data_IF_360468020945
#
_entry.id   IF_360468020945
#
_cell.length_a   1.000
_cell.length_b   1.000
_cell.length_c   1.000
_cell.angle_alpha   90.00
_cell.angle_beta   90.00
_cell.angle_gamma   90.00
#
_symmetry.space_group_name_H-M   'P 1'
#
loop_
_entity.id
_entity.type
_entity.pdbx_description
1 polymer ?
#
# COMPACT_ATOMS: atom_id res chain seq x y z
N UNK A 1 -33.35 17.40 -9.02
CA UNK A 1 -33.23 18.83 -8.25
C UNK A 1 -31.85 18.97 -8.00
N UNK A 2 -31.31 17.70 -6.97
CA UNK A 2 -29.93 18.16 -6.76
C UNK A 2 -28.50 17.92 -7.29
N UNK A 3 -28.72 17.15 -8.83
CA UNK A 3 -27.95 17.11 -9.59
C UNK A 3 -28.11 18.40 -10.38
N UNK A 4 -29.32 18.91 -10.98
CA UNK A 4 -29.42 19.84 -11.39
C UNK A 4 -28.38 21.58 -11.14
N UNK A 5 -28.94 21.72 -9.43
CA UNK A 5 -28.06 22.18 -8.67
C UNK A 5 -26.72 22.65 -8.86
N UNK A 6 -26.03 21.44 -8.68
CA UNK A 6 -24.24 21.31 -9.23
C UNK A 6 -24.15 21.34 -10.44
N UNK A 7 -24.83 21.60 -11.35
CA UNK A 7 -24.55 22.11 -12.60
C UNK A 7 -24.61 23.45 -13.11
N UNK A 8 -25.63 24.02 -12.31
CA UNK A 8 -25.33 25.43 -12.26
C UNK A 8 -24.62 26.03 -11.45
N UNK A 9 -24.11 25.47 -10.33
CA UNK A 9 -22.45 25.92 -10.09
C UNK A 9 -21.54 26.38 -10.37
N UNK A 10 -21.36 25.18 -11.59
CA UNK A 10 -20.15 25.44 -12.34
C UNK A 10 -19.92 25.92 -13.54
N UNK A 11 -21.63 27.21 -14.02
CA UNK A 11 -21.57 27.95 -14.94
C UNK A 11 -21.55 29.18 -14.74
N UNK A 12 -21.18 29.86 -13.67
CA UNK A 12 -21.13 30.80 -12.89
C UNK A 12 -20.09 31.68 -13.22
N UNK A 13 -20.00 33.25 -13.88
CA UNK A 13 -18.38 33.27 -14.34
C UNK A 13 -17.72 34.01 -13.02
N UNK A 14 -16.57 34.12 -13.28
CA UNK A 14 -15.30 34.55 -12.17
C UNK A 14 -15.27 36.32 -12.51
N UNK A 15 -15.73 36.91 -11.60
CA UNK A 15 -15.39 37.93 -11.45
C UNK A 15 -14.61 38.34 -10.65
N UNK A 16 -13.33 38.96 -10.80
CA UNK A 16 -12.48 39.15 -10.19
C UNK A 16 -12.39 40.87 -10.03
N UNK A 17 -12.73 41.40 -8.43
CA UNK A 17 -12.54 42.34 -8.62
C UNK A 17 -11.39 42.88 -7.57
N UNK A 18 -10.25 43.74 -7.92
CA UNK A 18 -9.02 43.87 -7.18
C UNK A 18 -8.95 44.39 -5.77
N UNK A 19 -7.75 43.65 -4.85
CA UNK A 19 -7.17 44.46 -4.02
C UNK A 19 -6.32 43.27 -3.53
N UNK A 20 -4.62 43.69 -3.88
CA UNK A 20 -3.93 42.59 -3.34
C UNK A 20 -3.00 42.59 -1.90
N UNK A 21 -3.76 42.09 -0.92
CA UNK A 21 -2.84 41.15 0.15
C UNK A 21 -4.20 40.94 1.02
N UNK A 22 -2.99 39.45 1.37
CA UNK A 22 -4.09 38.38 2.16
C UNK A 22 -5.10 37.57 1.07
N UNK A 23 -4.23 36.84 -0.04
CA UNK A 23 -5.25 35.54 -0.41
C UNK A 23 -4.57 34.36 0.06
N UNK A 24 -4.65 33.77 1.32
CA UNK A 24 -4.72 32.63 1.81
C UNK A 24 -6.15 32.50 2.05
N UNK A 25 -7.11 31.47 0.69
CA UNK A 25 -7.94 31.48 1.00
C UNK A 25 -8.43 30.30 0.30
N UNK A 26 -8.06 29.05 1.46
CA UNK A 26 -8.58 27.59 0.84
C UNK A 26 -9.49 27.58 0.04
N UNK A 27 -9.78 27.04 -0.71
CA UNK A 27 -10.84 26.44 -1.78
C UNK A 27 -11.84 26.03 -0.85
N UNK A 28 -11.27 25.52 0.41
CA UNK A 28 -12.47 25.32 1.53
C UNK A 28 -13.32 25.90 2.03
N UNK A 29 -12.76 27.04 2.53
CA UNK A 29 -13.75 28.41 3.25
C UNK A 29 -14.16 28.70 2.06
N UNK A 30 -14.38 28.70 0.74
CA UNK A 30 -15.26 29.06 -0.58
C UNK A 30 -16.35 27.91 -0.67
N UNK A 31 -15.82 26.95 -0.44
CA UNK A 31 -17.14 25.71 -0.71
C UNK A 31 -17.40 25.69 0.83
N UNK A 32 -17.06 25.71 1.89
CA UNK A 32 -18.17 25.90 3.26
C UNK A 32 -18.65 27.21 2.92
N UNK A 33 -18.59 28.36 2.20
CA UNK A 33 -19.30 29.13 2.02
C UNK A 33 -20.44 28.90 1.09
N UNK A 34 -20.15 28.75 -0.18
CA UNK A 34 -21.39 28.34 -0.86
C UNK A 34 -22.32 26.90 -0.63
N UNK A 35 -21.53 26.32 -0.02
CA UNK A 35 -22.61 24.99 0.81
C UNK A 35 -23.35 25.48 1.67
N UNK A 36 -22.84 26.46 2.78
CA UNK A 36 -24.11 27.34 3.69
C UNK A 36 -25.09 27.86 2.83
N UNK A 37 -24.38 28.92 1.62
CA UNK A 37 -25.60 29.55 1.13
C UNK A 37 -26.87 28.61 0.82
N UNK A 38 -26.20 27.14 -0.08
CA UNK A 38 -26.99 26.57 -0.70
C UNK A 38 -27.94 25.98 0.17
N UNK A 39 -26.92 25.55 1.74
CA UNK A 39 -27.96 24.94 2.75
C UNK A 39 -29.67 26.40 2.91
N UNK A 40 -29.23 27.83 3.24
CA UNK A 40 -30.21 28.68 3.15
C UNK A 40 -31.31 28.48 2.58
N UNK A 41 -31.70 27.98 1.67
CA UNK A 41 -32.46 27.72 0.29
C UNK A 41 -33.57 26.65 0.95
N UNK A 42 -33.30 25.69 1.64
CA UNK A 42 -33.75 24.54 2.47
C UNK A 42 -34.56 24.86 3.55
N UNK A 43 -35.72 24.41 3.99
CA UNK A 43 -36.51 24.47 4.88
C UNK A 43 -35.89 23.48 6.26
N UNK A 44 -36.16 23.85 7.61
CA UNK A 44 -36.13 23.54 8.74
C UNK A 44 -34.93 22.41 8.91
N UNK A 45 -36.06 21.21 8.87
CA UNK A 45 -35.73 19.63 8.58
C UNK A 45 -34.40 19.57 7.85
N UNK A 46 -34.29 19.90 6.33
CA UNK A 46 -33.30 19.76 5.67
C UNK A 46 -32.38 20.42 6.10
N UNK A 47 -32.03 21.51 6.33
CA UNK A 47 -30.96 22.12 6.71
C UNK A 47 -30.22 21.92 7.93
N UNK A 48 -31.17 21.13 8.53
CA UNK A 48 -30.60 20.72 9.79
C UNK A 48 -29.70 19.18 9.88
N UNK A 49 -30.33 17.96 8.78
CA UNK A 49 -30.07 17.32 8.28
C UNK A 49 -28.51 17.50 7.44
N UNK A 50 -28.64 18.45 6.67
CA UNK A 50 -27.13 18.47 5.61
C UNK A 50 -26.11 19.38 6.50
N UNK A 51 -26.18 20.17 7.49
CA UNK A 51 -25.02 20.80 8.39
C UNK A 51 -24.80 19.56 9.38
N UNK A 52 -25.89 18.53 9.43
CA UNK A 52 -25.49 17.48 10.66
C UNK A 52 -25.13 16.51 9.65
N UNK A 53 -24.55 16.29 8.58
CA UNK A 53 -24.54 15.45 7.98
C UNK A 53 -22.96 15.88 7.06
N UNK A 54 -22.49 17.17 7.53
CA UNK A 54 -21.48 17.83 6.62
C UNK A 54 -20.59 17.82 8.45
N UNK A 55 -21.67 17.98 9.52
CA UNK A 55 -20.81 18.10 10.95
C UNK A 55 -19.89 16.83 11.12
N UNK A 56 -20.80 15.40 11.02
CA UNK A 56 -20.12 14.19 10.82
C UNK A 56 -19.15 13.51 10.17
N UNK A 57 -19.45 13.61 9.08
CA UNK A 57 -18.20 13.45 8.44
C UNK A 57 -16.51 13.86 8.69
N UNK A 58 -16.75 14.76 9.20
CA UNK A 58 -15.03 15.21 10.27
C UNK A 58 -14.81 14.72 11.96
N UNK A 59 -16.32 13.87 12.04
CA UNK A 59 -15.78 12.63 13.05
C UNK A 59 -15.41 11.49 12.38
N UNK A 60 -15.17 10.94 11.43
CA UNK A 60 -15.16 10.24 10.73
C UNK A 60 -13.55 9.68 10.85
N UNK A 61 -13.27 8.70 11.76
CA UNK A 61 -11.72 8.14 12.07
C UNK A 61 -11.32 7.20 10.95
N UNK A 62 -10.99 7.13 10.07
CA UNK A 62 -10.31 5.97 9.28
C UNK A 62 -8.68 5.79 9.73
N UNK A 63 -8.86 4.66 9.64
CA UNK A 63 -7.35 3.78 10.26
C UNK A 63 -6.96 3.81 9.20
N UNK A 64 -5.40 3.44 8.55
CA UNK A 64 -5.12 3.41 7.24
C UNK A 64 -3.50 2.73 7.87
N UNK A 65 -3.88 1.30 7.42
CA UNK A 65 -2.57 0.09 7.65
C UNK A 65 -1.67 0.42 6.25
N UNK A 66 -0.39 1.00 7.03
CA UNK A 66 0.28 1.93 5.79
C UNK A 66 1.56 1.37 5.34
N UNK A 67 1.21 0.22 4.07
CA UNK A 67 2.47 -0.20 3.59
C UNK A 67 2.87 -0.34 2.09
N UNK A 68 2.21 -0.21 1.37
CA UNK A 68 2.38 0.42 -0.28
C UNK A 68 2.51 1.96 -0.08
N UNK A 69 2.92 2.06 -1.46
CA UNK A 69 3.59 3.31 -2.56
C UNK A 69 1.90 4.22 -2.57
N UNK A 70 0.78 3.55 -2.86
CA UNK A 70 -0.38 4.01 -3.17
C UNK A 70 -1.25 4.42 -1.87
N UNK A 71 -0.54 4.06 -1.02
CA UNK A 71 -1.29 4.92 0.60
C UNK A 71 -1.18 6.28 0.66
N UNK A 72 -0.06 6.22 0.22
CA UNK A 72 -0.04 8.10 -0.03
C UNK A 72 -1.13 8.88 -0.85
N UNK A 73 -1.81 8.36 -2.26
CA UNK A 73 -2.61 8.70 -2.54
C UNK A 73 -4.24 8.43 -1.68
N UNK A 74 -4.63 7.12 -1.37
CA UNK A 74 -4.94 6.89 -0.39
C UNK A 74 -5.53 8.13 0.75
N UNK A 75 -4.47 8.32 1.34
CA UNK A 75 -4.12 9.11 2.51
C UNK A 75 -4.97 10.70 1.69
N UNK A 76 -4.04 11.06 0.72
CA UNK A 76 -4.81 11.98 0.51
C UNK A 76 -5.90 12.40 -0.41
N UNK A 77 -6.64 11.53 -0.63
CA UNK A 77 -8.05 11.54 -1.31
C UNK A 77 -8.67 10.80 -0.14
N UNK A 78 -8.75 10.55 1.42
CA UNK A 78 -9.48 10.16 2.29
C UNK A 78 -9.43 11.97 3.08
N UNK A 79 -8.43 12.34 3.04
CA UNK A 79 -8.04 13.95 3.22
C UNK A 79 -8.89 14.99 2.63
N UNK A 80 -9.10 14.65 1.40
CA UNK A 80 -9.53 15.49 0.34
C UNK A 80 -11.15 15.51 0.56
N UNK A 81 -11.80 14.05 1.05
CA UNK A 81 -13.13 13.81 1.17
C UNK A 81 -13.33 14.34 3.08
N UNK A 82 -12.64 14.49 3.10
CA UNK A 82 -13.08 15.70 4.21
C UNK A 82 -12.86 14.45 5.66
N UNK A 83 -12.39 13.54 5.57
CA UNK A 83 -12.24 12.08 6.82
C UNK A 83 -10.70 12.59 7.79
N UNK A 84 -10.61 12.33 8.98
CA UNK A 84 -9.72 12.01 9.96
C UNK A 84 -8.97 10.97 9.12
N UNK A 85 -7.53 11.02 9.58
CA UNK A 85 -6.70 9.57 9.40
C UNK A 85 -5.51 9.44 10.35
N UNK A 86 -5.70 8.37 10.74
CA UNK A 86 -4.58 7.60 11.59
C UNK A 86 -3.71 6.34 10.60
N UNK A 87 -2.55 6.58 10.50
CA UNK A 87 -1.70 5.58 9.52
C UNK A 87 -1.28 4.63 10.75
N UNK A 88 -1.40 3.88 10.02
CA UNK A 88 -0.25 2.61 11.15
C UNK A 88 0.82 2.27 10.41
N UNK A 89 2.03 2.23 10.89
CA UNK A 89 3.13 1.55 9.94
C UNK A 89 4.09 1.51 11.18
N UNK A 90 5.20 0.35 10.48
CA UNK A 90 6.15 -0.29 11.55
C UNK A 90 7.55 0.56 11.07
N UNK A 91 7.85 0.88 10.44
CA UNK A 91 8.47 1.97 9.77
C UNK A 91 8.82 3.26 10.01
N UNK A 92 10.12 4.15 10.26
CA UNK A 92 10.10 5.28 10.47
C UNK A 92 9.83 6.01 9.32
N UNK A 93 10.30 4.94 8.00
CA UNK A 93 10.09 6.19 6.67
C UNK A 93 8.93 5.98 6.06
N UNK A 94 7.94 4.64 6.52
CA UNK A 94 6.64 4.99 6.32
C UNK A 94 5.33 5.84 7.17
N UNK A 95 6.28 5.96 8.38
CA UNK A 95 5.67 7.11 9.55
C UNK A 95 5.76 8.66 8.94
N UNK A 96 7.21 9.19 8.44
CA UNK A 96 7.39 10.07 7.60
C UNK A 96 6.26 10.38 6.19
N UNK A 97 6.57 9.13 5.81
CA UNK A 97 5.54 9.60 4.19
C UNK A 97 4.39 9.68 4.54
N UNK A 98 3.69 9.03 5.58
CA UNK A 98 2.11 8.97 5.83
C UNK A 98 1.95 10.61 6.35
N UNK A 99 2.42 10.83 7.06
CA UNK A 99 2.09 12.43 7.78
C UNK A 99 2.60 13.55 6.88
N UNK A 100 3.70 13.63 5.86
CA UNK A 100 3.81 14.13 4.52
C UNK A 100 2.55 14.17 3.84
N UNK A 101 1.80 12.82 3.44
CA UNK A 101 0.37 12.92 3.09
C UNK A 101 -0.86 13.03 3.68
N UNK A 102 -0.77 13.86 4.77
CA UNK A 102 -1.82 14.74 5.26
C UNK A 102 -2.37 13.73 6.70
N UNK A 103 -1.70 12.64 7.14
CA UNK A 103 -2.12 11.86 8.22
C UNK A 103 -2.36 12.83 9.52
N UNK A 104 -3.38 12.66 9.62
CA UNK A 104 -3.67 13.30 11.20
C UNK A 104 -2.90 13.09 12.55
N UNK A 105 -2.94 11.59 12.56
CA UNK A 105 -1.71 10.96 13.38
C UNK A 105 -1.26 9.36 12.82
N UNK A 106 -0.36 9.06 12.88
CA UNK A 106 1.11 7.97 12.64
C UNK A 106 1.51 6.93 14.19
N UNK A 107 0.72 5.78 13.99
CA UNK A 107 0.80 5.07 14.93
C UNK A 107 1.99 3.63 14.54
N UNK A 108 2.44 3.11 15.58
CA UNK A 108 3.47 1.77 15.61
C UNK A 108 2.95 1.31 16.62
N UNK A 109 1.21 0.47 16.72
CA UNK A 109 1.16 -0.81 17.76
C UNK A 109 2.19 -1.73 17.73
N UNK A 110 2.43 -2.15 19.16
CA UNK A 110 3.16 -2.97 19.41
C UNK A 110 2.77 -4.46 19.94
N UNK A 111 1.53 -4.36 19.84
CA UNK A 111 0.55 -6.10 20.28
C UNK A 111 -0.51 -5.59 19.59
N UNK A 112 -1.73 -6.98 20.07
CA UNK A 112 -3.20 -6.92 19.11
C UNK A 112 -3.95 -5.91 20.63
N UNK A 113 -3.36 -6.00 21.88
CA UNK A 113 -4.19 -5.22 22.64
C UNK A 113 -4.19 -3.98 22.81
N UNK A 114 -2.53 -3.48 22.46
CA UNK A 114 -2.53 -1.99 22.00
C UNK A 114 -3.47 -1.30 21.10
N UNK A 115 -3.46 -2.48 19.83
CA UNK A 115 -3.87 -2.32 18.68
C UNK A 115 -5.58 -1.90 18.84
N UNK A 116 -6.24 -3.09 19.75
CA UNK A 116 -7.53 -2.74 19.69
C UNK A 116 -7.90 -1.53 21.00
N UNK A 117 -6.96 -0.91 21.83
CA UNK A 117 -7.04 0.12 22.68
C UNK A 117 -7.06 0.96 21.89
N UNK A 118 -6.14 1.41 20.67
CA UNK A 118 -6.10 2.44 19.70
C UNK A 118 -7.48 2.59 18.81
N UNK A 119 -7.86 1.69 18.67
CA UNK A 119 -9.01 1.43 17.72
C UNK A 119 -10.22 2.12 18.85
N UNK A 120 -10.50 1.68 19.71
CA UNK A 120 -11.45 2.05 20.48
C UNK A 120 -11.32 3.41 21.09
N UNK A 121 -9.99 3.71 21.71
CA UNK A 121 -9.83 5.08 22.16
C UNK A 121 -9.94 6.30 20.91
N UNK A 122 -9.52 6.41 20.32
CA UNK A 122 -9.58 6.89 19.04
C UNK A 122 -10.97 7.08 18.31
N UNK A 123 -12.47 6.29 18.82
CA UNK A 123 -13.27 5.77 18.16
C UNK A 123 -13.07 5.58 16.66
N UNK A 124 -11.81 4.64 16.29
CA UNK A 124 -12.21 4.40 14.75
C UNK A 124 -13.51 3.57 14.06
N UNK A 125 -14.08 4.14 12.96
CA UNK A 125 -15.38 3.69 12.15
C UNK A 125 -15.18 2.55 11.31
N UNK A 126 -13.49 2.92 10.62
CA UNK A 126 -13.38 2.21 9.45
C UNK A 126 -11.61 1.47 9.06
N UNK A 127 -11.23 0.29 9.49
CA UNK A 127 -9.91 0.36 8.55
C UNK A 127 -9.92 -0.19 7.31
N UNK A 128 -8.68 0.92 6.67
CA UNK A 128 -8.35 0.20 4.95
C UNK A 128 -6.91 -0.12 5.22
N UNK A 129 -6.79 -1.32 5.09
CA UNK A 129 -5.50 -2.36 4.97
C UNK A 129 -5.03 -2.04 3.38
N UNK A 130 -3.70 -1.31 3.28
CA UNK A 130 -2.82 -0.57 1.99
C UNK A 130 -1.75 -1.11 2.50
N UNK A 131 -1.53 -2.38 3.16
CA UNK A 131 -0.50 -3.30 3.04
C UNK A 131 -0.01 -4.01 1.92
N UNK A 132 1.32 -4.61 2.12
CA UNK A 132 1.34 -5.25 1.07
C UNK A 132 0.78 -6.13 0.85
N UNK A 133 0.48 -6.98 -0.65
CA UNK A 133 -0.35 -8.02 -1.09
C UNK A 133 -0.21 -9.15 -0.40
N UNK A 134 0.83 -9.94 0.41
CA UNK A 134 1.56 -10.58 0.98
C UNK A 134 0.61 -10.54 2.49
N UNK A 135 0.85 -11.61 3.06
CA UNK A 135 0.35 -12.03 4.07
C UNK A 135 1.30 -10.97 5.50
N UNK A 136 0.53 -10.16 5.98
CA UNK A 136 1.25 -8.92 6.99
C UNK A 136 0.61 -9.63 8.54
N UNK A 137 1.67 -9.71 9.37
CA UNK A 137 1.16 -10.09 10.83
C UNK A 137 0.28 -8.79 11.13
N UNK A 138 0.34 -7.92 11.01
CA UNK A 138 -0.22 -6.58 10.85
C UNK A 138 -1.88 -6.44 10.23
N UNK A 139 -1.99 -7.13 9.31
CA UNK A 139 -3.35 -7.19 8.46
C UNK A 139 -4.08 -8.33 9.60
N UNK A 140 -3.46 -9.32 9.31
CA UNK A 140 -4.54 -10.89 10.17
C UNK A 140 -4.65 -10.01 11.50
N UNK A 141 -4.20 -9.25 12.37
CA UNK A 141 -4.42 -9.14 13.62
C UNK A 141 -4.95 -7.75 13.53
N UNK A 142 -5.40 -7.25 12.39
CA UNK A 142 -6.31 -5.71 12.70
C UNK A 142 -7.40 -6.56 12.12
N UNK A 143 -7.64 -7.44 11.09
CA UNK A 143 -8.77 -7.91 10.99
C UNK A 143 -9.49 -8.63 12.19
N UNK A 144 -8.85 -9.61 12.10
CA UNK A 144 -9.06 -10.43 13.73
C UNK A 144 -10.01 -9.42 15.13
N UNK A 145 -9.62 -8.70 15.15
CA UNK A 145 -10.02 -6.93 15.97
C UNK A 145 -11.28 -6.01 14.96
N UNK A 146 -11.45 -6.02 13.62
CA UNK A 146 -12.47 -5.22 12.83
C UNK A 146 -13.91 -6.08 13.09
N UNK A 147 -13.22 -7.39 13.30
CA UNK A 147 -14.40 -8.47 13.08
C UNK A 147 -15.25 -9.25 14.25
N UNK A 148 -14.31 -8.86 15.77
CA UNK A 148 -14.49 -8.87 17.17
C UNK A 148 -15.65 -7.49 16.97
N UNK A 149 -14.58 -6.23 17.04
CA UNK A 149 -15.29 -4.87 16.97
C UNK A 149 -17.05 -4.92 15.92
N UNK A 150 -17.08 -5.49 15.06
CA UNK A 150 -17.90 -5.14 13.91
C UNK A 150 -17.77 -4.02 13.12
N UNK A 151 -16.47 -3.62 13.11
CA UNK A 151 -16.24 -2.37 12.67
C UNK A 151 -15.74 -2.91 10.80
N UNK A 152 -16.42 -1.83 9.78
CA UNK A 152 -15.64 -2.35 8.27
C UNK A 152 -14.28 -2.45 7.58
N UNK A 153 -13.98 -3.80 7.35
CA UNK A 153 -12.65 -2.97 6.70
C UNK A 153 -12.74 -3.76 5.03
N UNK A 154 -11.74 -3.03 4.79
CA UNK A 154 -11.34 -3.11 3.18
C UNK A 154 -10.03 -2.98 3.24
N UNK A 155 -9.58 -3.83 2.08
CA UNK A 155 -8.16 -3.67 1.55
C UNK A 155 -8.36 -2.91 0.19
N UNK A 156 -7.11 -2.30 0.26
CA UNK A 156 -6.53 -1.67 -0.92
C UNK A 156 -4.82 -2.60 -1.22
N UNK A 157 -5.51 -2.73 -2.38
CA UNK A 157 -3.89 -4.23 -2.66
C UNK A 157 -3.92 -3.42 -4.41
N UNK A 158 -3.01 -4.24 -5.22
CA UNK A 158 -2.46 -3.97 -6.18
C UNK A 158 -3.45 -5.53 -6.86
N UNK A 159 -3.53 -5.96 -8.30
CA UNK A 159 -4.11 -6.40 -8.24
C UNK A 159 -2.86 -7.15 -8.89
N UNK A 160 -2.79 -8.89 -9.06
CA UNK A 160 -2.26 -9.52 -9.86
C UNK A 160 -1.33 -8.44 -11.38
N UNK A 161 -0.04 -8.89 -11.44
CA UNK A 161 0.65 -8.61 -12.65
C UNK A 161 0.41 -10.00 -13.51
N UNK A 162 0.01 -9.28 -14.61
CA UNK A 162 -0.30 -10.02 -16.38
C UNK A 162 0.82 -9.91 -16.21
N UNK A 163 1.27 -11.19 -16.36
CA UNK A 163 2.63 -11.81 -16.90
C UNK A 163 2.31 -12.78 -17.98
N UNK A 164 3.10 -12.50 -19.13
CA UNK A 164 2.78 -13.78 -20.44
C UNK A 164 3.41 -15.04 -19.92
N UNK A 165 2.39 -16.06 -20.64
CA UNK A 165 2.91 -17.67 -20.12
C UNK A 165 4.16 -17.67 -21.01
N UNK A 166 5.05 -18.41 -20.16
CA UNK A 166 6.57 -18.77 -19.94
C UNK A 166 7.07 -20.14 -19.44
N UNK A 167 7.59 -20.91 -20.39
CA UNK A 167 8.15 -22.44 -19.77
C UNK A 167 9.21 -21.96 -18.46
N UNK A 168 10.04 -20.51 -18.22
CA UNK A 168 10.72 -20.27 -17.66
C UNK A 168 10.48 -19.64 -16.00
N UNK A 169 8.83 -19.59 -16.16
CA UNK A 169 7.88 -19.06 -15.31
C UNK A 169 7.46 -19.51 -13.72
N UNK A 170 8.15 -20.44 -13.08
CA UNK A 170 7.49 -21.54 -12.19
C UNK A 170 7.04 -20.43 -10.78
N UNK A 171 5.95 -21.15 -11.03
CA UNK A 171 4.43 -20.55 -9.57
C UNK A 171 5.17 -21.19 -8.71
N UNK A 172 4.58 -20.60 -7.49
CA UNK A 172 4.79 -21.40 -6.50
C UNK A 172 4.06 -20.82 -4.99
N UNK A 173 3.35 -21.33 -4.12
CA UNK A 173 2.91 -21.18 -3.41
C UNK A 173 3.41 -20.71 -1.69
N UNK A 174 4.56 -21.29 -1.58
CA UNK A 174 5.70 -21.02 0.27
C UNK A 174 7.05 -21.03 -0.67
N UNK A 175 7.91 -19.99 0.91
CA UNK A 175 9.09 -19.74 1.01
C UNK A 175 9.18 -21.14 0.75
N UNK A 176 9.30 -21.92 1.02
CA UNK A 176 10.17 -23.34 1.19
C UNK A 176 9.85 -24.20 -0.38
N UNK A 177 8.91 -23.88 -0.53
CA UNK A 177 8.61 -24.61 -1.98
C UNK A 177 9.37 -23.66 -2.84
N UNK A 178 9.65 -22.38 -3.12
CA UNK A 178 10.61 -21.26 -3.67
C UNK A 178 11.86 -21.87 -3.59
N UNK A 179 12.23 -21.97 -2.55
CA UNK A 179 13.83 -22.42 -2.09
C UNK A 179 14.50 -24.02 -3.07
N UNK A 180 13.52 -25.00 -2.52
CA UNK A 180 13.15 -26.33 -3.24
C UNK A 180 13.03 -25.78 -4.84
N UNK A 181 12.22 -25.13 -5.16
CA UNK A 181 12.43 -24.85 -6.85
C UNK A 181 12.89 -24.12 -7.30
N UNK A 182 14.06 -23.22 -6.45
CA UNK A 182 15.14 -22.42 -6.50
C UNK A 182 16.01 -23.50 -6.90
N UNK A 183 16.73 -24.50 -6.07
CA UNK A 183 17.70 -25.34 -6.19
C UNK A 183 17.78 -26.16 -7.63
N UNK A 184 16.82 -26.41 -7.93
CA UNK A 184 16.56 -27.34 -9.51
C UNK A 184 17.40 -26.67 -10.38
N UNK A 185 17.89 -25.09 -10.05
CA UNK A 185 18.74 -24.57 -11.43
C UNK A 185 19.96 -24.00 -11.12
N UNK A 186 20.24 -23.37 -12.33
CA UNK A 186 22.13 -22.48 -11.99
C UNK A 186 22.63 -22.01 -10.87
N UNK A 187 23.74 -22.00 -10.34
CA UNK A 187 24.29 -21.92 -9.10
C UNK A 187 24.82 -21.01 -8.72
N UNK A 188 23.55 -19.61 -8.73
CA UNK A 188 23.37 -18.59 -8.43
C UNK A 188 21.93 -18.08 -8.19
N UNK A 189 21.66 -18.24 -7.19
CA UNK A 189 20.12 -17.61 -6.42
C UNK A 189 20.26 -16.21 -6.31
N UNK A 190 19.24 -15.52 -7.13
CA UNK A 190 19.43 -14.09 -7.12
C UNK A 190 17.65 -14.00 -6.78
N UNK A 191 17.60 -13.38 -5.50
CA UNK A 191 16.83 -12.80 -4.87
C UNK A 191 16.31 -11.74 -4.82
N UNK A 192 14.75 -11.58 -5.34
CA UNK A 192 14.69 -10.24 -5.17
C UNK A 192 13.19 -9.95 -4.18
N UNK A 193 13.42 -10.46 -3.44
CA UNK A 193 12.39 -10.61 -2.05
C UNK A 193 12.44 -10.32 -1.24
N UNK A 194 13.97 -9.32 -0.86
CA UNK A 194 14.11 -8.57 0.38
C UNK A 194 14.70 -9.20 1.06
N UNK A 195 15.05 -8.71 2.72
CA UNK A 195 15.56 -9.59 3.88
C UNK A 195 14.76 -10.58 4.78
N UNK A 196 13.45 -10.24 4.42
CA UNK A 196 12.40 -10.98 5.09
C UNK A 196 12.63 -12.99 5.51
N UNK A 197 12.56 -13.07 3.86
CA UNK A 197 12.71 -14.35 3.87
C UNK A 197 14.00 -14.93 3.48
N UNK A 198 15.07 -13.86 3.74
CA UNK A 198 16.55 -14.47 3.33
C UNK A 198 17.05 -15.80 4.27
N UNK A 199 16.75 -16.15 5.37
CA UNK A 199 16.56 -16.90 6.52
C UNK A 199 16.20 -18.67 5.67
N UNK A 200 15.46 -18.15 5.00
CA UNK A 200 14.46 -19.70 4.51
C UNK A 200 15.52 -19.96 3.65
N UNK A 201 16.16 -19.39 2.47
CA UNK A 201 16.85 -19.70 1.57
C UNK A 201 18.26 -19.85 2.33
N UNK A 202 19.19 -19.16 3.18
CA UNK A 202 20.16 -19.55 3.52
C UNK A 202 20.43 -20.41 4.24
N UNK A 203 19.18 -20.66 4.70
CA UNK A 203 19.36 -22.49 6.16
C UNK A 203 18.69 -23.20 4.93
N UNK A 204 18.32 -23.57 3.96
CA UNK A 204 17.46 -24.16 3.25
C UNK A 204 18.56 -25.75 2.46
N UNK A 205 18.01 -27.16 2.85
CA UNK A 205 19.61 -27.86 2.80
C UNK A 205 19.63 -27.99 1.24
N UNK A 206 18.65 -27.79 0.78
CA UNK A 206 19.25 -27.82 -1.06
C UNK A 206 19.87 -26.81 -1.76
N UNK A 207 20.00 -25.90 -1.33
CA UNK A 207 20.79 -24.48 -1.51
C UNK A 207 22.32 -24.51 -0.79
N UNK A 208 22.64 -25.74 0.08
CA UNK A 208 23.76 -25.58 0.47
C UNK A 208 25.10 -25.64 -0.48
N UNK A 209 25.67 -24.88 -0.90
CA UNK A 209 27.37 -24.63 -1.54
C UNK A 209 26.78 -23.76 -2.61
N UNK A 210 25.32 -23.49 -2.92
CA UNK A 210 25.15 -22.39 -3.63
C UNK A 210 25.51 -20.98 -3.36
N UNK A 211 25.81 -20.28 -4.30
CA UNK A 211 26.10 -18.82 -4.47
C UNK A 211 24.30 -17.89 -3.93
N UNK A 212 24.18 -17.24 -3.16
CA UNK A 212 22.83 -16.82 -2.95
C UNK A 212 23.01 -15.09 -2.73
N UNK A 213 22.69 -14.43 -3.62
CA UNK A 213 22.34 -12.56 -4.11
C UNK A 213 20.96 -12.19 -3.56
N UNK A 214 21.14 -11.12 -2.46
CA UNK A 214 19.97 -10.73 -1.64
C UNK A 214 20.25 -9.10 -2.56
N UNK A 215 18.93 -8.49 -3.47
CA UNK A 215 18.61 -7.55 -3.57
C UNK A 215 17.56 -6.78 -2.06
N UNK A 216 18.01 -5.99 -1.73
CA UNK A 216 17.01 -4.88 -0.23
C UNK A 216 17.62 -3.37 -0.61
N UNK A 217 16.36 -3.08 0.39
CA UNK A 217 16.17 -1.10 0.30
C UNK A 217 17.71 -0.97 1.09
N UNK A 218 18.44 0.31 0.78
CA UNK A 218 19.61 0.53 0.98
C UNK A 218 19.59 0.96 2.77
N UNK A 219 19.09 0.72 3.43
CA UNK A 219 18.93 0.98 4.81
C UNK A 219 19.76 -0.08 5.72
N UNK A 220 20.52 0.93 7.05
CA UNK A 220 21.96 0.12 7.29
C UNK A 220 21.37 -1.07 8.30
N UNK A 221 19.91 -1.30 8.73
CA UNK A 221 19.37 -2.03 9.79
C UNK A 221 19.23 -3.21 8.86
N UNK A 222 18.65 -3.28 7.55
CA UNK A 222 18.35 -4.18 6.53
C UNK A 222 19.88 -4.97 6.03
N UNK A 223 20.94 -4.23 5.52
CA UNK A 223 22.36 -4.64 5.31
C UNK A 223 22.94 -5.26 6.42
N UNK A 224 22.90 -4.62 7.44
CA UNK A 224 23.64 -5.40 9.09
C UNK A 224 22.55 -7.05 8.85
N UNK A 225 21.30 -6.69 8.85
CA UNK A 225 20.60 -8.11 8.83
C UNK A 225 21.45 -9.42 8.24
N UNK A 226 21.64 -8.72 6.92
CA UNK A 226 22.25 -9.49 6.02
C UNK A 226 23.49 -10.21 6.33
N UNK A 227 24.45 -9.56 6.52
CA UNK A 227 25.68 -9.73 6.93
C UNK A 227 25.72 -10.90 8.09
N UNK A 228 24.80 -10.16 9.10
CA UNK A 228 24.86 -11.29 10.07
C UNK A 228 24.20 -12.81 10.00
N UNK A 229 23.20 -12.89 8.79
CA UNK A 229 22.97 -13.95 8.11
C UNK A 229 24.15 -14.78 7.89
N UNK A 230 25.42 -13.77 7.58
CA UNK A 230 26.64 -14.66 6.40
C UNK A 230 26.30 -14.12 5.29
N UNK A 231 25.79 -13.38 4.43
CA UNK A 231 25.34 -12.97 2.98
C UNK A 231 26.88 -12.07 2.76
N UNK A 232 27.64 -12.41 1.94
CA UNK A 232 29.00 -11.70 1.40
C UNK A 232 28.54 -10.23 0.85
N UNK A 233 29.53 -9.10 1.11
CA UNK A 233 29.05 -8.02 0.71
C UNK A 233 28.74 -7.55 -0.24
N UNK A 234 29.83 -8.56 -1.24
CA UNK A 234 29.82 -8.53 -2.72
C UNK A 234 28.62 -9.07 -3.45
N UNK A 235 27.48 -9.68 -2.77
CA UNK A 235 26.35 -10.64 -2.72
C UNK A 235 24.91 -9.89 -2.15
N UNK A 236 25.22 -8.95 -1.59
CA UNK A 236 24.26 -7.56 -0.83
C UNK A 236 24.20 -6.65 -2.51
N UNK A 237 22.75 -6.63 -2.86
CA UNK A 237 22.21 -5.30 -3.74
C UNK A 237 21.99 -4.29 -3.21
N UNK A 238 22.23 -3.29 -2.72
CA UNK A 238 21.28 -2.52 -1.92
C UNK A 238 21.16 -1.55 -3.17
N UNK A 239 19.83 -1.03 -2.91
CA UNK A 239 18.96 -0.38 -4.14
C UNK A 239 17.16 -0.19 -4.04
N UNK A 240 17.39 0.70 -4.04
CA UNK A 240 15.53 1.22 -4.01
C UNK A 240 14.53 1.36 -5.38
N UNK A 241 14.10 0.21 -5.67
CA UNK A 241 13.17 0.29 -6.96
C UNK A 241 11.93 1.39 -7.32
N UNK A 242 10.81 1.36 -7.87
CA UNK A 242 11.17 0.72 -9.25
C UNK A 242 11.81 0.06 -10.16
N UNK A 243 12.78 -0.86 -10.77
CA UNK A 243 13.66 -0.90 -11.82
C UNK A 243 13.29 -1.02 -12.96
N UNK A 244 13.94 -0.85 -14.04
CA UNK A 244 13.37 -0.91 -15.78
C UNK A 244 13.88 -2.46 -16.06
N UNK A 245 13.39 -2.64 -17.13
CA UNK A 245 13.82 -3.69 -17.41
C UNK A 245 15.08 -3.95 -18.30
N UNK A 246 16.06 -2.87 -18.67
CA UNK A 246 17.46 -3.01 -19.16
C UNK A 246 18.16 -2.62 -17.62
N UNK A 247 17.81 -2.15 -16.56
CA UNK A 247 18.28 -2.60 -15.43
C UNK A 247 18.87 -3.66 -14.80
N UNK A 248 17.06 -4.39 -14.36
CA UNK A 248 17.26 -6.13 -14.07
C UNK A 248 18.27 -6.67 -14.84
N UNK A 249 18.28 -6.62 -15.98
CA UNK A 249 19.04 -7.07 -16.87
C UNK A 249 20.50 -7.26 -16.69
N UNK A 250 21.14 -5.86 -16.68
CA UNK A 250 22.18 -5.58 -16.14
C UNK A 250 22.63 -6.23 -15.20
N UNK A 251 22.12 -6.55 -13.71
CA UNK A 251 22.09 -6.74 -12.53
C UNK A 251 22.03 -8.24 -12.68
N UNK A 252 20.69 -9.12 -13.31
CA UNK A 252 20.92 -9.97 -13.47
C UNK A 252 22.07 -11.00 -13.87
N UNK A 253 22.70 -10.13 -15.26
CA UNK A 253 24.08 -10.78 -15.86
C UNK A 253 25.21 -10.04 -15.00
N UNK A 254 25.78 -9.13 -14.34
CA UNK A 254 26.53 -8.90 -13.51
C UNK A 254 26.72 -9.53 -12.76
N UNK A 255 25.74 -10.61 -11.87
CA UNK A 255 25.91 -11.07 -10.88
C UNK A 255 25.59 -12.88 -10.97
N UNK A 256 25.45 -13.16 -12.34
CA UNK A 256 25.47 -14.71 -12.97
C UNK A 256 24.22 -14.68 -12.54
N UNK A 257 22.89 -14.52 -12.66
CA UNK A 257 21.84 -15.14 -11.88
C UNK A 257 21.68 -16.30 -12.79
N UNK A 258 21.56 -17.46 -12.10
CA UNK A 258 21.22 -19.09 -12.60
C UNK A 258 19.84 -19.15 -12.29
N UNK A 259 19.13 -18.17 -11.53
CA UNK A 259 17.58 -18.26 -11.45
C UNK A 259 17.28 -17.21 -10.53
N UNK A 260 16.54 -16.51 -11.05
CA UNK A 260 15.46 -15.41 -10.10
C UNK A 260 14.71 -15.81 -9.19
N UNK A 261 14.49 -15.25 -8.01
CA UNK A 261 13.30 -15.67 -6.75
C UNK A 261 12.82 -14.44 -6.87
N UNK A 262 11.32 -14.60 -7.01
CA UNK A 262 10.48 -13.01 -7.02
C UNK A 262 9.51 -13.40 -6.48
N UNK A 263 8.75 -12.43 -5.76
CA UNK A 263 7.36 -12.42 -4.97
C UNK A 263 6.62 -11.18 -6.19
N UNK A 264 4.94 -11.42 -6.10
CA UNK A 264 4.39 -10.91 -7.11
C UNK A 264 3.81 -9.44 -6.40
N UNK A 265 4.66 -7.89 -6.45
CA UNK A 265 4.53 -6.78 -5.84
C UNK A 265 3.26 -6.43 -6.46
N UNK A 266 2.76 -6.60 -7.62
CA UNK A 266 2.21 -5.81 -8.44
C UNK A 266 2.59 -5.12 -9.24
N UNK A 267 1.53 -4.79 -10.71
CA UNK A 267 2.34 -3.59 -11.78
C UNK A 267 2.90 -2.48 -11.64
N UNK A 268 3.08 -2.11 -10.24
CA UNK A 268 3.38 -0.89 -9.76
C UNK A 268 4.99 -1.13 -9.31
N UNK A 269 4.98 -2.74 -8.72
CA UNK A 269 6.01 -3.12 -7.46
C UNK A 269 7.13 -3.81 -8.97
N UNK A 270 6.85 -3.09 -10.30
CA UNK A 270 8.14 -3.66 -11.33
C UNK A 270 8.21 -5.31 -11.31
N UNK A 271 6.76 -6.17 -10.77
CA UNK A 271 6.96 -7.33 -11.40
C UNK A 271 7.30 -7.92 -12.54
N UNK A 272 6.69 -6.85 -13.56
CA UNK A 272 6.64 -7.00 -15.23
C UNK A 272 8.11 -6.81 -15.52
N UNK A 273 8.61 -6.18 -15.19
CA UNK A 273 10.04 -5.38 -15.70
C UNK A 273 11.09 -6.67 -14.93
N UNK A 274 10.76 -7.12 -13.83
CA UNK A 274 11.73 -8.52 -13.32
C UNK A 274 11.63 -9.56 -13.84
N UNK A 275 10.27 -9.91 -14.13
CA UNK A 275 10.50 -10.99 -15.11
C UNK A 275 10.81 -11.27 -16.52
N UNK A 276 10.09 -10.07 -17.27
CA UNK A 276 11.00 -9.94 -18.50
C UNK A 276 12.22 -9.72 -19.00
N UNK A 277 12.68 -9.28 -17.40
CA UNK A 277 14.46 -9.00 -17.79
C UNK A 277 15.17 -10.77 -17.80
N UNK A 278 14.63 -11.54 -16.54
CA UNK A 278 14.96 -12.77 -16.40
C UNK A 278 14.67 -13.63 -17.97
N UNK A 279 13.50 -13.39 -18.30
CA UNK A 279 13.09 -14.25 -19.35
C UNK A 279 13.76 -13.89 -20.44
N UNK A 280 13.65 -12.71 -21.17
CA UNK A 280 14.20 -11.81 -21.91
C UNK A 280 16.04 -12.36 -21.75
N UNK A 281 16.58 -13.02 -20.88
CA UNK A 281 17.79 -13.55 -20.71
C UNK A 281 17.97 -15.15 -20.61
N UNK A 282 17.22 -15.46 -20.19
CA UNK A 282 16.75 -17.13 -20.30
C UNK A 282 17.09 -17.52 -19.34
N UNK A 283 16.53 -16.50 -18.28
CA UNK A 283 16.79 -17.42 -16.93
C UNK A 283 15.68 -18.01 -16.03
N UNK A 284 15.46 -18.74 -15.14
CA UNK A 284 14.54 -19.24 -14.88
C UNK A 284 14.14 -18.20 -13.57
N UNK A 285 13.03 -17.89 -13.81
CA UNK A 285 12.07 -17.67 -12.74
C UNK A 285 11.49 -17.89 -11.25
N UNK A 286 11.12 -18.10 -10.34
CA UNK A 286 10.78 -18.97 -9.19
C UNK A 286 9.63 -17.67 -8.40
N UNK A 287 8.34 -17.70 -9.41
CA UNK A 287 7.64 -16.81 -8.76
C UNK A 287 6.74 -17.31 -7.60
N UNK A 288 6.86 -16.71 -6.02
CA UNK A 288 5.93 -16.78 -4.94
C UNK A 288 4.91 -16.19 -5.06
N UNK A 289 3.72 -16.66 -5.27
CA UNK A 289 2.08 -16.10 -5.74
C UNK A 289 1.56 -15.67 -4.24
N UNK A 290 0.91 -15.03 -4.14
CA UNK A 290 0.16 -14.85 -2.75
C UNK A 290 -0.79 -15.42 -2.37
N UNK A 291 -0.70 -15.37 -1.33
CA UNK A 291 -2.53 -16.31 -0.73
C UNK A 291 -3.57 -16.05 -0.86
N UNK A 292 -4.83 -16.56 -1.43
CA UNK A 292 -5.48 -16.01 -1.45
C UNK A 292 -6.22 -15.56 -0.40
N UNK A 293 -6.70 -14.09 0.14
CA UNK A 293 -7.29 -13.76 1.10
C UNK A 293 -8.88 -14.02 0.88
N UNK A 294 -9.70 -15.13 1.40
CA UNK A 294 -11.19 -15.75 1.04
C UNK A 294 -11.96 -14.03 2.29
N UNK A 295 -12.96 -13.68 1.75
CA UNK A 295 -14.24 -13.23 2.21
C UNK A 295 -13.79 -11.22 2.72
N UNK A 296 -12.68 -11.00 2.27
CA UNK A 296 -12.47 -9.52 2.25
C UNK A 296 -13.09 -8.95 1.13
N UNK A 297 -13.90 -7.36 1.27
CA UNK A 297 -13.65 -6.70 0.70
C UNK A 297 -12.32 -5.89 -0.10
N UNK A 298 -11.97 -6.60 -1.45
CA UNK A 298 -10.77 -5.72 -2.05
C UNK A 298 -11.04 -4.80 -3.03
N UNK A 299 -9.70 -3.77 -3.16
CA UNK A 299 -9.82 -3.05 -4.37
C UNK A 299 -8.38 -2.62 -4.59
N UNK A 300 -8.59 -3.00 -6.07
CA UNK A 300 -7.36 -2.33 -6.23
C UNK A 300 -7.28 -0.91 -7.52
N UNK A 301 -8.25 -0.36 -7.37
CA UNK A 301 -8.85 1.36 -8.19
C UNK A 301 -8.85 2.23 -6.72
N UNK A 302 -8.67 3.19 -6.54
CA UNK A 302 -8.59 3.84 -5.89
C UNK A 302 -10.44 4.64 -5.84
N UNK A 303 -10.72 4.77 -6.62
CA UNK A 303 -12.14 5.50 -6.82
C UNK A 303 -12.89 4.90 -6.51
N UNK A 304 -12.41 3.10 -6.88
CA UNK A 304 -13.90 2.14 -6.46
C UNK A 304 -13.58 2.22 -4.81
N UNK A 305 -12.49 2.38 -4.30
CA UNK A 305 -11.91 1.94 -2.53
C UNK A 305 -13.21 3.57 -1.73
N UNK A 306 -12.67 4.60 -2.82
CA UNK A 306 -13.15 5.87 -1.96
C UNK A 306 -14.66 5.75 -2.21
N UNK A 307 -15.53 5.01 -3.16
CA UNK A 307 -16.76 4.57 -3.22
C UNK A 307 -17.32 3.68 -1.99
N UNK A 308 -16.30 2.48 -2.06
CA UNK A 308 -16.75 1.70 -0.46
C UNK A 308 -16.57 2.57 0.79
N UNK A 309 -15.42 3.10 1.20
CA UNK A 309 -15.36 4.04 2.48
C UNK A 309 -16.44 4.70 2.49
N UNK A 310 -17.26 5.45 1.40
CA UNK A 310 -18.32 6.36 1.77
C UNK A 310 -19.79 5.95 1.96
N UNK A 311 -19.53 4.39 1.30
CA UNK A 311 -21.12 3.53 1.57
C UNK A 311 -20.80 2.86 3.01
N UNK A 312 -19.43 2.74 3.69
CA UNK A 312 -19.87 2.26 4.77
C UNK A 312 -19.70 3.38 6.04
N UNK A 313 -19.39 4.68 5.51
CA UNK A 313 -19.48 5.94 6.79
C UNK A 313 -21.27 6.00 6.54
N UNK A 314 -22.11 5.73 5.56
CA UNK A 314 -23.08 6.60 5.43
C UNK A 314 -24.39 5.43 5.91
N UNK A 315 -24.23 3.99 6.29
CA UNK A 315 -24.64 3.48 7.37
C UNK A 315 -24.24 3.57 9.01
#
# INVERSE_FOLDING_TARGET
MVTEMINRVQKLPIICSSSPLYCNNSMEKRLFWCLSQAGRRMSGQGRMYFRYMIKKRWLWLIMVLYGIGESRLLIESLKNDGFKVVAVTRTDYGGRLAGISGADAVVAPADPARMAGIISDLGVRQVVDATHPFVSPLSVMTRDICAYEGLPYLRFGRGETDLPASPLVHRVYSWEEAAQKASSFGDTVFLTTGSNSLEIFLRHRELRGRRIVVRVIPDHRVIKKCQDLGVSPRDIVAMQGPFSVKLNKAIFQAYRAGVVVTRDGGPSGGTYNKVRAATDLKIPVVMIQREALSGEECHYDLDKLMEAVRRNTLT
#
